data_IF_478232082787
#
_entry.id   IF_478232082787
#
_cell.length_a   1.000
_cell.length_b   1.000
_cell.length_c   1.000
_cell.angle_alpha   90.00
_cell.angle_beta   90.00
_cell.angle_gamma   90.00
#
_symmetry.space_group_name_H-M   'P 1'
#
loop_
_entity.id
_entity.type
_entity.pdbx_description
1 polymer ?
#
# COMPACT_ATOMS: atom_id res chain seq x y z
N UNK A 1 20.49 -2.80 34.99
CA UNK A 1 20.35 -1.66 34.00
C UNK A 1 20.43 -2.21 32.83
N UNK A 2 19.18 -1.85 32.11
CA UNK A 2 18.93 -2.20 30.22
C UNK A 2 19.69 -1.42 29.55
N UNK A 3 20.15 -2.17 28.63
CA UNK A 3 21.51 -1.25 27.86
C UNK A 3 20.56 -0.28 26.86
N UNK A 4 21.48 0.93 26.84
CA UNK A 4 20.39 2.52 26.07
C UNK A 4 20.20 1.92 25.27
N UNK A 5 19.97 0.88 24.28
CA UNK A 5 19.18 0.56 22.88
C UNK A 5 17.87 -0.46 23.19
N UNK A 6 17.57 -0.03 24.39
CA UNK A 6 16.87 -0.84 25.10
C UNK A 6 15.57 0.11 25.21
N UNK A 7 15.93 1.46 25.21
CA UNK A 7 15.09 2.57 25.94
C UNK A 7 13.81 2.46 24.74
N UNK A 8 13.44 1.46 23.48
CA UNK A 8 12.10 2.24 22.85
C UNK A 8 11.31 0.44 23.93
N UNK A 9 11.58 -0.77 24.42
CA UNK A 9 10.85 -0.93 25.74
C UNK A 9 10.11 -0.53 26.30
N UNK A 10 10.30 0.77 26.95
CA UNK A 10 9.92 2.01 27.99
C UNK A 10 9.20 2.68 27.45
N UNK A 11 8.99 2.75 26.38
CA UNK A 11 7.73 3.92 25.86
C UNK A 11 6.14 3.18 25.98
N UNK A 12 5.44 3.92 26.50
CA UNK A 12 4.06 3.23 26.97
C UNK A 12 3.33 3.41 24.90
N UNK A 13 3.01 2.83 24.66
CA UNK A 13 1.85 2.65 23.52
C UNK A 13 2.66 2.83 22.20
N UNK A 14 3.67 1.95 21.83
CA UNK A 14 4.37 1.59 20.56
C UNK A 14 3.29 1.08 19.28
N UNK A 15 2.44 1.88 18.46
CA UNK A 15 1.83 1.40 17.38
C UNK A 15 1.52 -0.17 17.37
N UNK A 16 1.30 -0.94 18.01
CA UNK A 16 0.93 -2.07 18.19
C UNK A 16 0.96 -2.84 16.26
N UNK A 17 1.50 -3.55 15.57
CA UNK A 17 1.19 -3.57 14.33
C UNK A 17 -0.27 -4.28 13.86
N UNK A 18 -1.39 -4.53 14.61
CA UNK A 18 -2.52 -4.08 14.34
C UNK A 18 -3.14 -3.07 13.60
N UNK A 19 -2.81 -1.79 13.83
CA UNK A 19 -2.48 -0.62 12.96
C UNK A 19 -1.67 -0.83 11.25
N UNK A 20 -1.45 -2.07 11.29
CA UNK A 20 -0.55 -2.62 9.86
C UNK A 20 -1.63 -3.20 8.61
N UNK A 21 -1.99 -2.53 7.51
CA UNK A 21 -2.52 -2.94 6.64
C UNK A 21 -1.72 -4.42 6.24
N UNK A 22 -2.51 -5.80 5.65
CA UNK A 22 -1.96 -6.74 5.31
C UNK A 22 -1.38 -6.45 3.77
N UNK A 23 0.07 -6.13 4.01
CA UNK A 23 0.95 -5.67 2.85
C UNK A 23 0.86 -6.09 1.30
N UNK A 24 0.28 -7.54 1.31
CA UNK A 24 0.21 -8.04 0.01
C UNK A 24 -1.10 -7.89 -0.58
N UNK A 25 -2.40 -7.64 -0.17
CA UNK A 25 -3.28 -6.37 -1.01
C UNK A 25 -2.72 -5.58 -1.51
N UNK A 26 -2.36 -4.56 -0.60
CA UNK A 26 -1.43 -3.53 -1.74
C UNK A 26 -0.86 -3.57 -2.62
N UNK A 27 0.13 -4.59 -2.40
CA UNK A 27 1.55 -4.95 -3.49
C UNK A 27 0.87 -5.60 -4.30
N UNK A 28 -0.40 -6.90 -4.50
CA UNK A 28 -1.24 -7.56 -5.56
C UNK A 28 -1.86 -6.42 -6.22
N UNK A 29 -2.59 -5.30 -6.09
CA UNK A 29 -3.10 -4.10 -6.70
C UNK A 29 -1.98 -3.80 -7.47
N UNK A 30 -1.33 -3.31 -6.63
CA UNK A 30 -0.17 -1.86 -7.73
C UNK A 30 0.26 -3.43 -8.63
N UNK A 31 0.84 -4.29 -8.33
CA UNK A 31 1.81 -5.79 -9.21
C UNK A 31 0.21 -5.45 -10.52
N UNK A 32 -0.95 -5.65 -10.19
CA UNK A 32 -1.78 -5.85 -11.56
C UNK A 32 -2.19 -4.18 -12.48
N UNK A 33 -2.34 -3.59 -11.60
CA UNK A 33 -2.22 -2.25 -12.12
C UNK A 33 -0.83 -1.81 -13.24
N UNK A 34 0.19 -2.02 -12.72
CA UNK A 34 1.62 -1.85 -13.39
C UNK A 34 1.51 -3.15 -14.40
N UNK A 35 1.18 -4.57 -14.69
CA UNK A 35 1.21 -4.97 -15.57
C UNK A 35 0.05 -5.17 -16.73
N UNK A 36 -1.18 -4.43 -16.31
CA UNK A 36 -2.50 -3.64 -16.96
C UNK A 36 -1.75 -2.56 -17.78
N UNK A 37 -1.12 -1.49 -17.32
CA UNK A 37 -0.19 -0.44 -18.23
C UNK A 37 0.92 -1.08 -18.66
N UNK A 38 1.24 -1.64 -18.07
CA UNK A 38 2.05 -2.60 -19.35
C UNK A 38 1.57 -2.87 -20.80
N UNK A 39 0.90 -4.08 -20.50
CA UNK A 39 -0.17 -4.44 -21.75
C UNK A 39 -0.55 -3.18 -22.29
N UNK A 40 -1.17 -2.52 -21.76
CA UNK A 40 -1.88 -1.37 -22.35
C UNK A 40 -0.92 -0.40 -23.41
N UNK A 41 0.04 -0.16 -23.24
CA UNK A 41 1.14 0.43 -23.48
C UNK A 41 1.54 -0.09 -24.97
N UNK A 42 2.08 -1.61 -24.74
CA UNK A 42 2.46 -2.64 -25.63
C UNK A 42 1.45 -2.54 -27.11
N UNK A 43 0.01 -3.02 -26.36
CA UNK A 43 -0.86 -2.85 -27.63
C UNK A 43 -1.63 -1.34 -27.95
N UNK A 44 -1.11 -0.75 -27.37
CA UNK A 44 -1.09 1.21 -27.70
C UNK A 44 -2.14 1.58 -27.25
N UNK A 45 -3.17 0.52 -26.79
CA UNK A 45 -4.21 1.05 -25.47
C UNK A 45 -4.38 2.00 -24.91
N UNK A 46 -4.60 3.26 -25.06
CA UNK A 46 -4.31 4.81 -23.75
C UNK A 46 -5.61 4.15 -23.31
N UNK A 47 -6.69 3.29 -23.05
CA UNK A 47 -7.47 3.24 -22.33
C UNK A 47 -7.09 2.20 -21.51
N UNK A 48 -6.38 1.35 -21.71
CA UNK A 48 -6.03 0.01 -21.07
C UNK A 48 -4.88 0.91 -20.15
N UNK A 49 -4.07 1.55 -20.71
CA UNK A 49 -2.86 2.22 -20.02
C UNK A 49 -3.49 3.53 -18.59
N UNK A 50 -4.68 4.01 -19.04
CA UNK A 50 -4.87 4.49 -18.36
C UNK A 50 -6.13 4.13 -16.79
N UNK A 51 -6.55 2.58 -17.14
CA UNK A 51 -7.18 2.02 -15.99
C UNK A 51 -5.92 1.12 -15.28
N UNK A 52 -4.48 0.88 -16.05
CA UNK A 52 -3.58 0.51 -15.08
C UNK A 52 -2.93 1.64 -14.61
N UNK A 53 -2.93 2.91 -14.94
CA UNK A 53 -2.51 3.83 -14.27
C UNK A 53 -3.60 4.27 -12.78
N UNK A 54 -4.75 4.63 -12.81
CA UNK A 54 -5.51 4.54 -12.16
C UNK A 54 -5.76 3.29 -11.17
N UNK A 55 -5.70 1.91 -11.39
CA UNK A 55 -5.41 0.96 -10.47
C UNK A 55 -4.24 1.25 -9.40
N UNK A 56 -2.61 1.17 -9.87
CA UNK A 56 -1.54 1.89 -9.20
C UNK A 56 -1.97 2.98 -7.92
N UNK A 57 -2.78 4.12 -8.78
CA UNK A 57 -3.24 5.08 -7.58
C UNK A 57 -3.86 4.89 -6.79
N UNK A 58 -4.87 3.70 -7.23
CA UNK A 58 -6.28 2.82 -5.99
C UNK A 58 -5.14 2.73 -5.31
N UNK A 59 -4.05 1.77 -5.47
CA UNK A 59 -3.20 0.78 -4.05
C UNK A 59 -3.04 2.01 -3.38
N UNK A 60 -2.09 2.84 -4.13
CA UNK A 60 -1.13 3.95 -3.34
C UNK A 60 -1.48 5.04 -2.74
N UNK A 61 -3.41 5.38 -3.38
CA UNK A 61 -3.72 6.66 -2.48
C UNK A 61 -5.15 6.29 -2.11
N UNK A 62 -5.47 5.87 -2.24
CA UNK A 62 -6.98 5.21 -2.42
C UNK A 62 -7.10 3.94 -1.16
N UNK A 63 -6.27 2.91 -1.10
CA UNK A 63 -6.30 1.75 -0.39
C UNK A 63 -5.62 2.32 1.32
N UNK A 64 -4.91 3.01 1.16
CA UNK A 64 -4.69 3.48 2.66
C UNK A 64 -5.48 4.94 3.46
N UNK A 65 -6.31 5.34 2.52
CA UNK A 65 -7.14 6.39 2.73
C UNK A 65 -8.02 5.94 3.43
N UNK A 66 -8.73 4.84 2.40
CA UNK A 66 -9.83 3.78 3.05
C UNK A 66 -9.46 3.16 4.38
N UNK A 67 -8.79 2.36 4.66
CA UNK A 67 -8.28 1.64 6.02
C UNK A 67 -7.80 2.77 6.50
N UNK A 68 -7.29 4.20 6.65
CA UNK A 68 -7.35 4.89 7.60
C UNK A 68 -9.07 5.96 7.60
N UNK A 69 -9.95 5.94 7.24
CA UNK A 69 -11.14 5.87 7.21
C UNK A 69 -12.42 5.10 7.77
N UNK A 70 -11.58 3.72 7.98
CA UNK A 70 -12.26 2.69 8.35
C UNK A 70 -11.97 2.52 9.66
N UNK A 71 -11.45 2.82 10.63
CA UNK A 71 -10.93 3.30 11.95
C UNK A 71 -10.11 1.43 12.05
N UNK A 72 -9.12 1.89 11.00
CA UNK A 72 -8.16 0.74 11.50
C UNK A 72 -7.18 1.15 12.66
#
# INVERSE_FOLDING_TARGET
MPPAWNWLAQLPDLPDRSVGTDPKAYVFVFGLGFLVAIIGHVVQSKLAVAIGVALVMAATVIAPLVFALSGG
#
